data_IF_063830564318
#
_entry.id   IF_063830564318
#
_cell.length_a   1.000
_cell.length_b   1.000
_cell.length_c   1.000
_cell.angle_alpha   90.00
_cell.angle_beta   90.00
_cell.angle_gamma   90.00
#
_symmetry.space_group_name_H-M   'P 1'
#
loop_
_entity.id
_entity.type
_entity.pdbx_description
1 polymer ?
#
# COMPACT_ATOMS: atom_id res chain seq x y z
N UNK A 1 18.58 -3.68 15.48
CA UNK A 1 17.03 -3.15 15.02
C UNK A 1 17.45 -2.37 14.48
N UNK A 2 16.96 -2.27 12.82
CA UNK A 2 16.96 -0.88 11.77
C UNK A 2 16.21 0.44 12.73
N UNK A 3 17.34 1.69 12.20
CA UNK A 3 16.96 2.79 13.09
C UNK A 3 14.84 3.16 12.16
N UNK A 4 14.88 4.13 12.90
CA UNK A 4 13.68 4.45 12.18
C UNK A 4 13.33 5.35 11.05
N UNK A 5 14.77 5.75 10.75
CA UNK A 5 15.08 7.03 10.12
C UNK A 5 15.46 6.10 8.82
N UNK A 6 15.36 4.68 8.81
CA UNK A 6 15.37 4.06 7.57
C UNK A 6 14.46 2.85 7.51
N UNK A 7 13.47 3.35 8.17
CA UNK A 7 12.23 1.60 7.90
C UNK A 7 11.45 2.13 6.43
N UNK A 8 11.08 3.61 6.33
CA UNK A 8 10.20 3.82 4.63
C UNK A 8 10.91 3.29 4.14
N UNK A 9 12.75 3.99 3.69
CA UNK A 9 13.98 3.06 2.92
C UNK A 9 13.80 1.96 2.60
N UNK A 10 13.91 1.13 3.60
CA UNK A 10 13.72 -0.68 3.67
C UNK A 10 12.60 -1.07 2.69
N UNK A 11 11.28 -0.64 3.09
CA UNK A 11 10.04 -1.01 2.95
C UNK A 11 9.69 -0.55 1.46
N UNK A 12 10.61 0.87 0.63
CA UNK A 12 10.55 0.71 -0.34
C UNK A 12 11.34 0.03 -1.30
N UNK A 13 12.68 0.51 -0.75
CA UNK A 13 13.06 -0.50 -1.98
C UNK A 13 13.02 -2.00 -1.94
N UNK A 14 12.61 -2.95 -1.15
CA UNK A 14 11.76 -4.07 -1.39
C UNK A 14 10.67 -4.02 -2.33
N UNK A 15 10.38 -2.84 -2.38
CA UNK A 15 8.91 -2.61 -3.42
C UNK A 15 9.03 -2.44 -4.66
N UNK A 16 10.14 -1.38 -4.63
CA UNK A 16 10.47 -1.12 -5.81
C UNK A 16 11.52 -2.39 -6.73
N UNK A 17 12.10 -2.84 -6.32
CA UNK A 17 12.71 -4.30 -6.69
C UNK A 17 11.69 -5.45 -6.70
N UNK A 18 10.61 -5.08 -6.18
CA UNK A 18 9.50 -6.55 -6.69
C UNK A 18 9.05 -5.64 -7.97
N UNK A 19 8.93 -4.23 -8.13
CA UNK A 19 8.12 -3.86 -9.47
C UNK A 19 8.86 -3.99 -10.28
N UNK A 20 10.25 -3.75 -10.18
CA UNK A 20 11.67 -4.14 -11.42
C UNK A 20 11.55 -5.61 -11.91
N UNK A 21 11.08 -6.54 -11.24
CA UNK A 21 11.21 -7.82 -11.53
C UNK A 21 9.20 -7.94 -12.06
N UNK A 22 8.56 -7.56 -11.55
CA UNK A 22 7.39 -7.68 -12.11
C UNK A 22 7.26 -7.47 -13.73
N UNK A 23 8.23 -6.72 -14.09
CA UNK A 23 7.87 -5.90 -15.56
C UNK A 23 9.02 -6.66 -16.36
N UNK A 24 9.75 -7.36 -16.07
CA UNK A 24 10.96 -8.57 -16.92
C UNK A 24 10.04 -9.48 -16.91
N UNK A 25 10.29 -10.11 -18.21
CA UNK A 25 9.39 -11.50 -19.07
C UNK A 25 8.05 -11.54 -19.43
N UNK A 26 7.21 -10.68 -18.66
CA UNK A 26 6.13 -10.51 -18.91
C UNK A 26 5.11 -9.75 -19.90
N UNK A 27 4.60 -10.06 -20.31
CA UNK A 27 3.55 -9.22 -21.34
C UNK A 27 3.09 -7.92 -20.46
N UNK A 28 2.39 -8.20 -19.44
CA UNK A 28 1.93 -7.37 -18.41
C UNK A 28 2.51 -7.56 -17.06
N UNK A 29 2.60 -6.28 -16.83
CA UNK A 29 3.10 -6.48 -15.16
C UNK A 29 2.57 -7.50 -14.16
N UNK A 30 3.06 -7.99 -13.30
CA UNK A 30 2.21 -8.87 -12.04
C UNK A 30 2.07 -8.02 -11.75
N UNK A 31 1.23 -8.89 -10.79
CA UNK A 31 0.77 -7.90 -9.41
C UNK A 31 1.56 -7.89 -8.27
N UNK A 32 2.18 -6.96 -7.24
CA UNK A 32 2.80 -7.47 -6.37
C UNK A 32 2.04 -6.85 -4.85
N UNK A 33 2.10 -8.25 -4.00
CA UNK A 33 1.15 -8.04 -3.22
C UNK A 33 2.80 -7.91 -2.07
N UNK A 34 2.14 -6.91 -0.71
CA UNK A 34 3.56 -6.73 0.35
C UNK A 34 2.84 -7.81 1.17
N UNK A 35 3.69 -8.47 1.86
CA UNK A 35 3.94 -8.37 3.05
C UNK A 35 4.12 -7.84 4.43
N UNK A 36 3.18 -8.13 5.20
CA UNK A 36 3.54 -6.93 6.36
C UNK A 36 3.24 -7.69 7.79
N UNK A 37 3.91 -7.83 8.79
CA UNK A 37 3.93 -8.22 10.09
C UNK A 37 2.97 -7.07 10.67
N UNK A 38 2.47 -7.72 11.95
CA UNK A 38 1.73 -6.89 12.74
C UNK A 38 2.34 -6.04 13.85
N UNK A 39 3.02 -6.92 13.91
CA UNK A 39 4.45 -6.46 15.17
C UNK A 39 6.02 -6.38 14.81
N UNK A 40 6.74 -5.82 15.66
CA UNK A 40 7.98 -5.80 15.35
C UNK A 40 8.73 -7.16 15.97
N UNK A 41 9.45 -7.46 15.07
CA UNK A 41 9.78 -8.64 15.29
C UNK A 41 10.65 -9.01 16.41
N UNK A 42 11.52 -8.01 16.79
CA UNK A 42 12.29 -8.03 17.79
C UNK A 42 11.87 -8.20 19.13
N UNK A 43 10.44 -7.43 19.47
CA UNK A 43 9.30 -7.07 20.98
C UNK A 43 8.12 -7.79 20.98
N UNK A 44 7.79 -7.94 19.66
CA UNK A 44 6.97 -8.69 19.23
C UNK A 44 5.15 -7.35 19.81
N UNK A 45 5.28 -6.18 20.01
CA UNK A 45 4.68 -5.68 20.15
C UNK A 45 3.94 -5.29 19.02
N UNK A 46 2.73 -4.25 18.69
CA UNK A 46 1.95 -4.21 17.96
C UNK A 46 2.87 -2.60 17.12
N UNK A 47 2.57 -2.70 15.63
CA UNK A 47 3.14 -1.73 15.01
C UNK A 47 1.98 -1.08 15.58
N UNK A 48 2.69 0.82 15.63
CA UNK A 48 2.07 1.91 15.94
C UNK A 48 1.25 2.65 14.37
N UNK A 49 0.54 3.42 14.81
CA UNK A 49 0.09 4.07 13.45
C UNK A 49 1.04 4.47 12.59
N UNK A 50 2.10 5.25 13.22
CA UNK A 50 3.57 5.84 12.76
C UNK A 50 4.06 4.46 11.18
N UNK A 51 4.39 3.53 12.36
CA UNK A 51 4.42 2.20 11.68
C UNK A 51 3.88 1.63 10.45
N UNK A 52 2.65 1.47 10.63
CA UNK A 52 1.44 1.79 9.64
C UNK A 52 1.69 2.40 8.47
N UNK A 53 2.11 3.57 8.93
CA UNK A 53 2.26 4.47 7.79
C UNK A 53 3.37 4.20 6.91
N UNK A 54 4.72 4.08 7.94
CA UNK A 54 5.85 3.35 7.02
C UNK A 54 6.36 1.94 6.46
N UNK A 55 4.61 1.22 6.87
CA UNK A 55 4.91 -0.01 6.04
C UNK A 55 3.86 -0.13 4.67
N UNK A 56 2.53 -0.20 5.26
CA UNK A 56 1.39 -0.42 4.50
C UNK A 56 1.03 1.10 3.75
N UNK A 57 1.61 1.95 4.26
CA UNK A 57 1.29 3.52 3.47
C UNK A 57 2.28 3.57 2.72
N UNK A 58 3.40 3.46 2.66
CA UNK A 58 4.43 2.80 1.23
C UNK A 58 4.16 2.32 0.25
N UNK A 59 3.61 1.09 0.52
CA UNK A 59 3.03 0.16 0.10
C UNK A 59 1.43 0.31 -0.97
N UNK A 60 0.96 0.83 -0.52
CA UNK A 60 -0.34 1.83 -1.34
C UNK A 60 0.16 2.65 -1.77
N UNK A 61 1.32 3.47 -1.42
CA UNK A 61 1.80 5.24 -2.12
C UNK A 61 2.98 4.34 -3.14
N UNK A 62 3.33 2.92 -3.17
CA UNK A 62 4.21 2.93 -4.63
C UNK A 62 2.97 2.07 -5.57
N UNK A 63 1.91 1.89 -5.59
CA UNK A 63 1.19 1.39 -6.31
C UNK A 63 1.22 -0.07 -6.13
N UNK A 64 0.98 -0.89 -4.37
CA UNK A 64 0.94 -2.22 -4.69
C UNK A 64 -0.45 -2.19 -5.28
N UNK A 65 -0.64 -3.69 -5.53
CA UNK A 65 -2.01 -4.10 -5.73
C UNK A 65 -2.53 -4.52 -4.46
N UNK A 66 -2.26 -5.22 -3.44
CA UNK A 66 -2.35 -5.05 -2.62
C UNK A 66 -1.44 -5.57 -1.11
N UNK A 67 -2.01 -5.94 0.21
CA UNK A 67 -0.85 -6.36 1.30
C UNK A 67 -1.30 -7.16 2.11
N UNK A 68 -0.34 -8.61 2.03
CA UNK A 68 -1.36 -9.76 3.43
C UNK A 68 -0.42 -9.60 4.26
N UNK A 69 -1.50 -9.31 5.32
CA UNK A 69 -1.65 -9.03 6.61
C UNK A 69 -0.74 -10.62 7.34
N UNK A 70 0.00 -10.55 8.19
CA UNK A 70 0.84 -11.91 8.90
C UNK A 70 0.71 -11.84 10.09
N UNK A 71 0.19 -12.71 11.17
CA UNK A 71 0.08 -12.94 12.13
C UNK A 71 0.75 -13.92 12.89
N UNK A 72 1.81 -14.22 13.73
CA UNK A 72 2.14 -15.23 14.13
C UNK A 72 1.15 -15.81 15.41
N UNK A 73 1.23 -17.20 15.60
CA UNK A 73 -0.01 -17.74 16.37
C UNK A 73 0.38 -17.74 17.63
N UNK A 74 1.24 -16.50 18.78
CA UNK A 74 1.22 -16.13 19.78
C UNK A 74 0.21 -14.94 20.13
N UNK A 75 -0.28 -14.35 19.01
CA UNK A 75 -1.28 -13.84 19.02
C UNK A 75 -2.92 -14.03 19.36
N UNK A 76 -3.02 -15.25 19.55
CA UNK A 76 -4.27 -16.08 19.98
C UNK A 76 -3.70 -17.21 20.85
N UNK A 77 -2.43 -16.94 21.65
CA UNK A 77 -2.50 -18.23 22.44
C UNK A 77 -2.84 -18.15 23.85
N UNK A 78 -3.89 -17.39 24.05
CA UNK A 78 -4.35 -17.08 25.63
C UNK A 78 -5.47 -16.21 24.99
N UNK A 79 -7.21 -16.37 25.83
CA UNK A 79 -8.04 -15.21 26.17
C UNK A 79 -7.32 -13.54 25.97
N UNK A 80 -6.26 -13.32 26.97
CA UNK A 80 -5.79 -12.11 26.80
C UNK A 80 -5.21 -11.37 25.77
N UNK A 81 -4.45 -12.16 25.15
CA UNK A 81 -3.63 -12.22 23.97
C UNK A 81 -4.80 -12.18 22.73
N UNK A 82 -5.65 -12.52 22.98
CA UNK A 82 -6.70 -12.69 21.52
C UNK A 82 -7.70 -10.98 22.09
N UNK A 83 -7.72 -10.87 23.22
CA UNK A 83 -8.16 -9.58 23.74
C UNK A 83 -7.57 -8.65 22.60
N UNK A 84 -5.98 -8.44 23.01
CA UNK A 84 -4.79 -7.67 22.92
C UNK A 84 -4.87 -7.15 21.64
N UNK A 85 -5.08 -8.12 20.48
CA UNK A 85 -5.13 -8.37 19.13
C UNK A 85 -6.71 -7.63 18.81
N UNK A 86 -7.39 -7.90 19.26
CA UNK A 86 -9.02 -7.30 18.95
C UNK A 86 -8.77 -5.77 19.54
N UNK A 87 -8.28 -4.97 20.29
CA UNK A 87 -8.21 -4.18 20.71
C UNK A 87 -7.14 -3.11 19.87
N UNK A 88 -5.95 -3.87 19.50
CA UNK A 88 -5.13 -3.56 18.00
C UNK A 88 -6.19 -3.38 16.60
N UNK A 89 -7.25 -4.41 16.33
CA UNK A 89 -7.69 -4.38 14.82
C UNK A 89 -8.55 -3.39 15.05
N UNK A 90 -9.49 -3.24 16.13
CA UNK A 90 -10.14 -1.77 16.19
C UNK A 90 -10.15 -0.21 16.95
N UNK A 91 -8.76 -0.50 17.29
CA UNK A 91 -8.54 0.58 17.67
C UNK A 91 -7.26 0.87 16.84
N UNK A 92 -6.35 0.70 16.40
CA UNK A 92 -5.55 0.98 15.22
C UNK A 92 -5.28 0.52 14.02
N UNK A 93 -5.29 -0.96 14.02
CA UNK A 93 -4.97 -1.77 12.56
C UNK A 93 -6.47 -1.06 11.84
N UNK A 94 -7.50 -1.51 12.21
CA UNK A 94 -8.83 -1.35 11.53
C UNK A 94 -9.12 0.29 10.42
N UNK A 95 -9.33 1.03 11.66
CA UNK A 95 -8.92 2.42 10.96
C UNK A 95 -7.75 3.05 10.04
N UNK A 96 -7.00 2.63 9.91
CA UNK A 96 -5.96 3.08 9.00
C UNK A 96 -5.89 1.97 8.28
N UNK A 97 -6.53 0.87 8.13
CA UNK A 97 -6.51 -0.22 6.68
C UNK A 97 -7.88 0.86 5.95
N UNK A 98 -8.92 1.02 6.38
CA UNK A 98 -9.97 1.59 5.86
C UNK A 98 -9.86 3.18 5.37
N UNK A 99 -8.61 3.91 5.94
CA UNK A 99 -8.64 5.14 5.36
C UNK A 99 -7.66 4.98 3.76
N UNK A 100 -6.56 4.53 3.81
CA UNK A 100 -5.57 3.95 2.87
C UNK A 100 -6.49 3.50 2.09
N UNK A 101 -6.93 2.25 1.88
CA UNK A 101 -8.15 1.67 0.68
C UNK A 101 -8.67 2.36 0.47
N UNK A 102 -9.78 3.04 1.56
CA UNK A 102 -10.57 4.14 0.83
C UNK A 102 -9.93 5.03 -0.10
N UNK A 103 -8.88 6.10 0.58
CA UNK A 103 -7.93 6.68 -0.27
C UNK A 103 -7.47 6.03 -1.91
N UNK A 104 -7.13 4.88 -1.80
CA UNK A 104 -6.53 4.20 -2.71
C UNK A 104 -7.52 4.34 -3.79
N UNK A 105 -8.64 3.91 -3.48
CA UNK A 105 -10.37 3.79 -4.41
C UNK A 105 -10.50 4.68 -4.53
N UNK A 106 -10.52 6.11 -4.03
CA UNK A 106 -11.12 7.36 -4.62
C UNK A 106 -10.04 7.57 -5.50
N UNK A 107 -8.69 7.44 -5.24
CA UNK A 107 -7.58 8.26 -6.19
C UNK A 107 -7.78 7.79 -7.58
N UNK A 108 -7.73 6.19 -7.39
CA UNK A 108 -8.03 5.27 -8.59
C UNK A 108 -9.80 6.04 -9.63
N UNK A 109 -10.32 6.24 -8.67
CA UNK A 109 -11.97 6.32 -9.25
C UNK A 109 -11.48 8.46 -10.37
N UNK A 110 -10.91 8.93 -9.26
CA UNK A 110 -11.28 10.04 -9.97
C UNK A 110 -9.73 10.37 -10.36
N UNK A 111 -8.81 9.86 -10.42
CA UNK A 111 -7.43 10.15 -11.49
C UNK A 111 -7.03 9.64 -12.15
N UNK A 112 -7.33 8.11 -11.75
CA UNK A 112 -7.64 7.04 -13.35
C UNK A 112 -8.79 6.41 -13.60
N UNK A 113 -9.43 7.14 -13.70
CA UNK A 113 -11.33 6.62 -14.08
C UNK A 113 -11.81 5.16 -13.58
N UNK A 114 -10.91 4.32 -12.63
CA UNK A 114 -11.12 3.35 -12.22
C UNK A 114 -10.59 1.82 -12.54
N UNK A 115 -9.72 2.61 -13.61
CA UNK A 115 -8.56 1.65 -14.80
C UNK A 115 -7.51 1.99 -14.54
N UNK A 116 -6.78 2.31 -13.43
CA UNK A 116 -5.59 2.03 -13.19
C UNK A 116 -5.21 2.04 -11.39
N UNK A 117 -4.11 2.20 -10.86
CA UNK A 117 -3.95 2.71 -9.01
C UNK A 117 -2.78 3.93 -9.42
N UNK A 118 -3.56 4.62 -8.65
CA UNK A 118 -2.09 5.50 -8.25
C UNK A 118 -0.88 5.20 -7.64
N UNK A 119 -0.15 5.71 -7.95
CA UNK A 119 1.52 5.70 -7.74
C UNK A 119 2.08 6.90 -7.69
N UNK A 120 2.90 7.18 -6.63
CA UNK A 120 3.54 7.95 -6.32
C UNK A 120 4.46 8.21 -7.62
N UNK A 121 5.27 9.74 -8.24
CA UNK A 121 5.39 9.73 -8.81
C UNK A 121 6.62 9.74 -9.11
N UNK A 122 7.25 10.77 -7.75
CA UNK A 122 8.70 10.60 -7.69
C UNK A 122 8.81 10.13 -6.48
N UNK A 123 10.11 8.94 -6.47
CA UNK A 123 10.57 8.61 -5.29
C UNK A 123 10.90 9.62 -3.96
N UNK A 124 11.14 10.68 -4.28
CA UNK A 124 12.23 11.86 -3.35
C UNK A 124 10.44 12.57 -2.18
N UNK A 125 9.61 12.15 -3.43
CA UNK A 125 8.25 12.65 -1.71
C UNK A 125 7.82 11.96 -1.08
N UNK A 126 8.82 11.20 -0.33
CA UNK A 126 8.72 10.27 0.71
C UNK A 126 7.58 10.64 1.39
N UNK A 127 7.24 11.90 2.31
CA UNK A 127 6.01 12.13 2.91
C UNK A 127 4.28 12.10 2.09
N UNK A 128 4.40 12.12 0.43
CA UNK A 128 3.44 11.76 -0.04
C UNK A 128 2.68 10.69 0.38
N UNK A 129 1.53 10.17 0.85
CA UNK A 129 0.68 9.03 1.23
C UNK A 129 -0.88 8.78 0.26
N UNK A 130 -1.19 7.79 0.27
CA UNK A 130 -2.54 7.75 0.07
C UNK A 130 -3.90 7.81 1.52
N UNK A 131 -3.53 8.83 2.04
CA UNK A 131 -4.72 9.07 3.06
C UNK A 131 -5.72 9.92 2.40
N UNK A 132 -7.31 9.98 3.09
CA UNK A 132 -7.97 10.74 3.38
C UNK A 132 -8.04 12.00 5.10
N UNK A 133 -8.10 13.01 4.14
CA UNK A 133 -8.04 14.31 4.92
C UNK A 133 -9.42 13.77 6.44
N UNK A 134 -9.12 14.25 7.43
CA UNK A 134 -10.34 14.07 8.43
C UNK A 134 -12.14 14.70 7.96
N UNK A 135 -12.17 15.35 6.99
CA UNK A 135 -13.30 15.53 6.23
C UNK A 135 -13.11 15.18 5.17
N UNK A 136 -12.45 14.03 4.88
CA UNK A 136 -12.92 12.88 3.68
C UNK A 136 -12.26 13.78 2.16
N UNK A 137 -12.13 14.86 2.24
CA UNK A 137 -11.17 15.14 1.17
C UNK A 137 -9.90 14.28 0.66
N UNK A 138 -9.99 14.38 -0.60
CA UNK A 138 -7.92 13.96 -1.22
C UNK A 138 -7.33 14.72 -0.39
N UNK A 139 -5.98 13.65 -0.27
CA UNK A 139 -4.90 14.69 0.48
C UNK A 139 -3.80 14.64 -0.32
N UNK A 140 -2.48 15.26 -0.73
CA UNK A 140 -1.61 15.19 -1.58
C UNK A 140 -1.83 14.43 -2.86
N UNK A 141 -2.62 14.73 -3.59
CA UNK A 141 -2.70 13.68 -4.89
C UNK A 141 -2.31 13.77 -6.10
N UNK A 142 -1.49 14.95 -5.68
CA UNK A 142 -1.02 15.71 -6.77
C UNK A 142 0.55 15.35 -6.93
N UNK A 143 0.93 14.13 -6.11
CA UNK A 143 2.03 13.61 -6.19
C UNK A 143 1.83 11.99 -6.86
N UNK A 144 0.53 11.91 -7.13
CA UNK A 144 0.36 10.67 -7.99
C UNK A 144 0.12 10.17 -9.28
N UNK A 145 0.57 9.67 -9.93
CA UNK A 145 0.32 9.25 -11.71
C UNK A 145 -0.27 7.75 -11.49
N UNK A 146 -1.09 7.56 -12.61
CA UNK A 146 -1.67 6.12 -12.81
C UNK A 146 -1.12 5.28 -13.26
N UNK A 147 -0.95 3.84 -12.79
CA UNK A 147 -0.31 2.73 -13.43
C UNK A 147 -1.40 1.98 -13.55
N UNK A 148 -1.77 2.09 -15.08
CA UNK A 148 -3.25 1.09 -15.77
C UNK A 148 -3.07 0.00 -15.05
N UNK A 149 -4.44 -0.41 -15.23
CA UNK A 149 -4.74 -2.33 -15.70
C UNK A 149 -4.03 -2.63 -16.91
N UNK A 150 -4.82 -3.82 -17.06
CA UNK A 150 -4.46 -4.64 -18.06
C UNK A 150 -5.48 -4.28 -19.43
N UNK A 151 -5.42 -3.81 -20.34
CA UNK A 151 -6.50 -3.61 -21.15
C UNK A 151 -6.68 -1.57 -21.50
N UNK A 152 -5.92 -1.10 -20.83
CA UNK A 152 -6.28 0.33 -20.65
C UNK A 152 -4.78 1.16 -20.45
N UNK A 153 -4.61 2.19 -21.17
CA UNK A 153 -3.25 3.30 -21.23
C UNK A 153 -3.61 4.84 -21.58
N UNK A 154 -3.08 5.60 -21.42
CA UNK A 154 -3.11 7.37 -21.12
C UNK A 154 -2.59 7.50 -20.12
N UNK A 155 -2.52 8.41 -19.60
CA UNK A 155 -1.70 9.08 -18.11
C UNK A 155 -2.95 9.14 -16.99
N UNK A 156 -4.06 8.84 -17.59
CA UNK A 156 -5.19 9.14 -16.35
C UNK A 156 -5.67 7.49 -16.57
N UNK A 157 -5.53 6.55 -17.48
CA UNK A 157 -6.12 5.21 -17.96
C UNK A 157 -7.35 5.45 -18.73
N UNK A 158 -7.39 6.69 -19.24
CA UNK A 158 -9.20 6.57 -20.03
C UNK A 158 -9.14 5.91 -20.94
N UNK A 159 -8.04 5.57 -22.07
CA UNK A 159 -7.68 5.13 -23.75
C UNK A 159 -7.71 3.39 -23.08
N UNK A 160 -8.84 2.65 -23.94
CA UNK A 160 -8.59 1.34 -23.94
C UNK A 160 -7.64 0.95 -25.19
N UNK A 161 -6.60 0.01 -24.77
CA UNK A 161 -5.35 -0.52 -25.37
C UNK A 161 -6.38 -1.62 -26.48
N UNK A 162 -5.71 -1.39 -27.76
CA UNK A 162 -5.98 -2.46 -28.16
C UNK A 162 -5.73 -3.59 -28.23
N UNK A 163 -6.66 -4.79 -28.88
CA UNK A 163 -6.26 -6.38 -28.20
C UNK A 163 -5.24 -6.53 -29.14
N UNK A 164 -3.96 -6.46 -28.55
CA UNK A 164 -2.75 -7.58 -29.52
C UNK A 164 -3.18 -8.47 -29.76
N UNK A 165 -3.39 -8.77 -31.33
CA UNK A 165 -3.47 -10.05 -32.35
C UNK A 165 -2.93 -10.94 -31.64
N UNK A 166 -3.25 -12.08 -30.88
CA UNK A 166 -2.71 -13.31 -30.86
C UNK A 166 -1.96 -14.00 -32.34
#
# INVERSE_FOLDING_TARGET
MLPPAHHQAFVRYRLEEAFRVALTGHIHPLPVLAYARLTHRSSGRFLSQDDLVQTIGVSAALGAAGVVLWGDLSFSSSEEECWRLHDYLVGTLGPYVINVTRAATACSQQRCHGHGRCARRDPGQMEAFLHLQPDGSPGAWEFFSCRCYQGWAGPTCQDPRPEEAT
#
